data_IF_888208356162
#
_entry.id   IF_888208356162
#
_cell.length_a   1.000
_cell.length_b   1.000
_cell.length_c   1.000
_cell.angle_alpha   90.00
_cell.angle_beta   90.00
_cell.angle_gamma   90.00
#
_symmetry.space_group_name_H-M   'P 1'
#
loop_
_entity.id
_entity.type
_entity.pdbx_description
1 polymer ?
#
# COMPACT_ATOMS: atom_id res chain seq x y z
N UNK A 1 29.12 7.61 20.19
CA UNK A 1 27.39 7.63 20.97
C UNK A 1 26.38 7.27 20.01
N UNK A 2 25.44 6.50 20.68
CA UNK A 2 24.14 5.76 20.28
C UNK A 2 23.74 7.00 19.77
N UNK A 3 22.72 7.05 18.38
CA UNK A 3 21.75 8.07 18.25
C UNK A 3 20.91 8.15 18.77
N UNK A 4 19.74 8.59 18.83
CA UNK A 4 18.21 9.13 19.36
C UNK A 4 17.55 7.54 18.26
N UNK A 5 18.01 7.45 17.30
CA UNK A 5 17.20 6.26 16.74
C UNK A 5 17.50 5.09 17.21
N UNK A 6 18.48 4.30 17.77
CA UNK A 6 18.86 3.08 18.25
C UNK A 6 18.50 3.05 19.45
N UNK A 7 17.97 4.06 20.43
CA UNK A 7 17.30 3.81 21.95
C UNK A 7 16.04 3.78 21.04
N UNK A 8 15.08 4.37 20.71
CA UNK A 8 13.77 4.29 19.99
C UNK A 8 13.63 2.78 19.54
N UNK A 9 14.55 2.34 18.71
CA UNK A 9 14.43 1.07 18.16
C UNK A 9 14.36 -0.06 19.09
N UNK A 10 15.37 -0.09 20.00
CA UNK A 10 15.73 -0.65 21.23
C UNK A 10 14.00 -0.89 22.32
N UNK A 11 13.53 -0.08 22.27
CA UNK A 11 12.01 0.44 23.22
C UNK A 11 11.07 -0.23 22.12
N UNK A 12 11.11 -0.10 20.99
CA UNK A 12 10.11 -0.81 19.82
C UNK A 12 10.68 -1.88 19.81
N UNK A 13 11.21 -2.48 19.92
CA UNK A 13 12.08 -4.06 19.98
C UNK A 13 11.22 -4.90 21.02
N UNK A 14 11.61 -4.43 22.39
CA UNK A 14 11.22 -4.49 23.48
C UNK A 14 9.31 -4.74 23.90
N UNK A 15 8.23 -3.54 23.61
CA UNK A 15 7.37 -3.44 23.31
C UNK A 15 6.50 -4.43 22.04
N UNK A 16 7.13 -4.35 20.81
CA UNK A 16 6.77 -5.10 19.73
C UNK A 16 7.26 -6.79 19.93
N UNK A 17 5.93 -7.41 19.57
CA UNK A 17 6.80 -8.59 19.60
C UNK A 17 5.95 -9.35 17.90
N UNK A 18 5.77 -8.18 17.34
CA UNK A 18 5.88 -8.36 16.10
C UNK A 18 7.09 -7.97 15.16
N UNK A 19 7.92 -9.17 14.83
CA UNK A 19 9.25 -8.34 14.36
C UNK A 19 8.84 -8.01 12.87
N UNK A 20 9.34 -7.17 12.20
CA UNK A 20 9.25 -5.99 10.91
C UNK A 20 8.69 -6.93 10.14
N UNK A 21 8.14 -6.85 8.58
CA UNK A 21 7.85 -7.70 7.98
C UNK A 21 8.80 -7.94 6.97
N UNK A 22 9.42 -8.76 6.66
CA UNK A 22 10.49 -9.26 5.43
C UNK A 22 10.35 -10.16 4.32
N UNK A 23 10.44 -9.45 2.95
CA UNK A 23 10.03 -10.08 2.00
C UNK A 23 11.04 -10.87 1.41
N UNK A 24 12.45 -11.56 2.30
CA UNK A 24 13.21 -12.48 1.74
C UNK A 24 14.59 -11.38 0.88
N UNK A 25 13.91 -10.44 0.49
CA UNK A 25 14.82 -9.71 -0.33
C UNK A 25 15.30 -8.44 -0.08
N UNK A 26 16.22 -7.99 0.09
CA UNK A 26 16.73 -6.49 0.55
C UNK A 26 16.03 -5.20 0.12
N UNK A 27 16.38 -5.37 -1.21
CA UNK A 27 15.44 -4.02 -2.16
C UNK A 27 14.03 -4.41 -2.04
N UNK A 28 13.11 -5.13 -2.18
CA UNK A 28 11.74 -5.16 -1.95
C UNK A 28 11.40 -5.07 -0.61
N UNK A 29 12.36 -5.28 0.68
CA UNK A 29 11.89 -5.55 2.08
C UNK A 29 12.51 -3.42 2.62
N UNK A 30 13.09 -3.16 1.79
CA UNK A 30 13.22 -1.49 1.77
C UNK A 30 12.38 -1.36 1.28
N UNK A 31 11.75 -1.03 -0.07
CA UNK A 31 10.68 -0.95 -0.82
C UNK A 31 9.45 -0.86 -0.12
N UNK A 32 9.45 -1.84 0.31
CA UNK A 32 7.92 -2.02 1.23
C UNK A 32 7.67 -1.34 2.20
N UNK A 33 9.03 -0.98 3.49
CA UNK A 33 8.76 -0.60 3.99
C UNK A 33 8.93 0.77 3.96
N UNK A 34 8.92 1.24 3.30
CA UNK A 34 8.93 2.93 2.61
C UNK A 34 7.88 3.25 2.32
N UNK A 35 6.95 2.48 0.94
CA UNK A 35 5.58 2.40 0.35
C UNK A 35 4.93 2.52 1.82
N UNK A 36 4.71 1.50 2.72
CA UNK A 36 3.55 1.09 3.68
C UNK A 36 3.95 2.02 4.82
N UNK A 37 5.08 2.76 5.19
CA UNK A 37 4.95 3.97 6.30
C UNK A 37 3.99 4.91 5.70
N UNK A 38 3.89 5.34 4.25
CA UNK A 38 3.32 6.43 3.67
C UNK A 38 1.43 6.08 3.94
N UNK A 39 1.49 4.78 3.42
CA UNK A 39 0.09 4.41 3.72
C UNK A 39 -0.12 4.47 5.23
N UNK A 40 0.19 3.68 5.83
CA UNK A 40 0.11 3.93 7.54
C UNK A 40 -0.01 4.64 8.06
N UNK A 41 0.46 6.42 7.79
CA UNK A 41 0.06 7.59 8.25
C UNK A 41 -1.33 7.89 7.71
N UNK A 42 -1.68 8.18 6.44
CA UNK A 42 -2.70 8.31 5.43
C UNK A 42 -3.12 8.07 4.29
N UNK A 43 -3.71 6.55 4.46
CA UNK A 43 -3.50 5.79 2.84
C UNK A 43 -5.01 6.42 2.09
N UNK A 44 -5.71 7.04 2.43
CA UNK A 44 -6.56 7.66 1.59
C UNK A 44 -6.04 9.47 0.78
N UNK A 45 -5.39 9.92 0.90
CA UNK A 45 -4.64 10.78 0.29
C UNK A 45 -4.02 10.64 -0.71
N UNK A 46 -3.22 8.98 -0.71
CA UNK A 46 -2.71 8.87 -1.91
C UNK A 46 -3.70 7.73 -2.86
N UNK A 47 -4.68 7.20 -2.31
CA UNK A 47 -5.65 5.85 -2.74
C UNK A 47 -6.22 6.76 -3.54
N UNK A 48 -6.81 7.61 -3.27
CA UNK A 48 -8.19 8.60 -3.70
C UNK A 48 -7.62 8.71 -5.21
N UNK A 49 -6.76 9.67 -5.21
CA UNK A 49 -5.87 10.02 -6.51
C UNK A 49 -5.83 9.29 -7.30
N UNK A 50 -4.62 8.20 -6.88
CA UNK A 50 -3.97 7.19 -7.49
C UNK A 50 -5.27 5.79 -8.39
N UNK A 51 -6.62 5.94 -7.31
CA UNK A 51 -7.58 4.91 -7.84
C UNK A 51 -8.63 5.53 -9.23
N UNK A 52 -8.28 7.31 -8.97
CA UNK A 52 -9.18 7.87 -9.93
C UNK A 52 -8.04 7.88 -11.11
N UNK A 53 -6.78 8.07 -11.11
CA UNK A 53 -5.79 7.74 -12.29
C UNK A 53 -6.01 6.31 -12.98
N UNK A 54 -5.85 4.89 -12.15
CA UNK A 54 -5.90 3.91 -12.73
C UNK A 54 -7.19 3.87 -13.13
N UNK A 55 -8.63 3.98 -12.61
CA UNK A 55 -9.89 3.76 -13.15
C UNK A 55 -9.95 4.69 -14.68
N UNK A 56 -9.23 6.08 -14.53
CA UNK A 56 -9.17 6.79 -15.94
C UNK A 56 -8.38 5.70 -16.91
N UNK A 57 -7.42 5.26 -16.57
CA UNK A 57 -6.50 4.07 -17.15
C UNK A 57 -7.34 2.93 -17.60
N UNK A 58 -8.00 2.47 -16.78
CA UNK A 58 -8.79 1.14 -16.84
C UNK A 58 -10.04 1.38 -18.09
N UNK A 59 -10.45 2.39 -17.78
CA UNK A 59 -11.69 2.97 -18.22
C UNK A 59 -11.30 3.48 -20.07
N UNK A 60 -9.81 3.99 -20.07
CA UNK A 60 -9.52 4.17 -21.59
C UNK A 60 -8.75 2.69 -22.54
N UNK A 61 -8.61 1.96 -21.54
CA UNK A 61 -7.61 0.72 -22.06
C UNK A 61 -8.87 -0.43 -22.25
N UNK A 62 -9.51 -0.61 -21.43
CA UNK A 62 -10.89 -1.63 -21.50
C UNK A 62 -12.06 -1.18 -21.47
N UNK A 63 -11.97 -0.08 -21.94
CA UNK A 63 -13.52 0.92 -22.25
C UNK A 63 -14.85 0.13 -21.96
N UNK A 64 -15.27 -0.36 -22.73
CA UNK A 64 -16.74 -1.06 -22.75
C UNK A 64 -16.77 -2.54 -22.15
N UNK A 65 -15.66 -3.21 -22.12
CA UNK A 65 -15.43 -4.64 -20.97
C UNK A 65 -15.75 -4.03 -19.61
N UNK A 66 -15.12 -2.66 -19.51
CA UNK A 66 -15.39 -2.88 -17.76
C UNK A 66 -17.10 -2.62 -17.08
N UNK A 67 -17.05 -1.82 -18.03
CA UNK A 67 -18.67 -0.93 -18.48
C UNK A 67 -19.65 -2.24 -18.18
N UNK A 68 -19.18 -3.21 -19.27
CA UNK A 68 -19.77 -4.54 -19.25
C UNK A 68 -19.88 -5.75 -18.59
N UNK A 69 -18.63 -5.47 -17.98
CA UNK A 69 -18.31 -6.26 -16.58
C UNK A 69 -19.18 -5.56 -15.34
N UNK A 70 -19.46 -4.54 -14.86
CA UNK A 70 -19.83 -3.63 -13.93
C UNK A 70 -20.76 -3.90 -13.83
N UNK A 71 -21.64 -3.34 -15.51
CA UNK A 71 -22.97 -3.89 -15.28
C UNK A 71 -23.54 -5.02 -15.58
N UNK A 72 -22.76 -6.12 -15.63
CA UNK A 72 -23.52 -7.61 -15.27
C UNK A 72 -23.15 -8.07 -14.09
N UNK A 73 -22.35 -7.62 -12.91
CA UNK A 73 -22.15 -7.74 -11.49
C UNK A 73 -23.16 -6.78 -11.13
N UNK A 74 -23.76 -6.08 -11.62
CA UNK A 74 -24.71 -4.84 -10.93
C UNK A 74 -25.91 -5.38 -10.83
N UNK A 75 -26.02 -5.62 -12.46
CA UNK A 75 -27.79 -6.19 -12.91
C UNK A 75 -27.88 -7.52 -12.95
N UNK A 76 -27.25 -8.76 -12.78
CA UNK A 76 -26.79 -9.94 -13.42
C UNK A 76 -27.12 -10.87 -11.89
N UNK A 77 -27.25 -9.97 -10.65
CA UNK A 77 -27.91 -10.66 -9.45
C UNK A 77 -29.35 -10.45 -9.17
#
# INVERSE_FOLDING_TARGET
MKTLNYRLKQKLDEVYTVEPNNLGFPLLTNSYHNVTKFFKTMPFIFVIPLSFIIAGILYFVFGTLVVKLATLLQYGF
#
